data_IF_050629996835
#
_entry.id   IF_050629996835
#
_cell.length_a   1.000
_cell.length_b   1.000
_cell.length_c   1.000
_cell.angle_alpha   90.00
_cell.angle_beta   90.00
_cell.angle_gamma   90.00
#
_symmetry.space_group_name_H-M   'P 1'
#
loop_
_entity.id
_entity.type
_entity.pdbx_description
1 polymer ?
#
# COMPACT_ATOMS: atom_id res chain seq x y z
N UNK A 1 -2.50 6.57 -4.24
CA UNK A 1 -2.91 8.43 -4.66
C UNK A 1 -3.84 8.23 -5.69
N UNK A 2 -3.43 7.39 -6.68
CA UNK A 2 -4.77 7.80 -7.89
C UNK A 2 -5.66 8.00 -7.25
N UNK A 3 -6.32 7.06 -6.24
CA UNK A 3 -7.89 7.03 -5.76
C UNK A 3 -7.81 7.71 -5.20
N UNK A 4 -6.86 8.26 -4.37
CA UNK A 4 -6.96 9.39 -2.79
C UNK A 4 -7.38 10.80 -3.65
N UNK A 5 -6.39 10.96 -4.86
CA UNK A 5 -6.38 12.13 -6.20
C UNK A 5 -7.82 11.98 -6.83
N UNK A 6 -8.19 11.13 -6.65
CA UNK A 6 -10.22 10.87 -7.88
C UNK A 6 -10.96 11.56 -6.86
N UNK A 7 -10.73 10.35 -5.78
CA UNK A 7 -12.03 11.39 -4.90
C UNK A 7 -11.87 12.66 -4.43
N UNK A 8 -10.84 13.07 -3.82
CA UNK A 8 -10.67 14.22 -3.17
C UNK A 8 -11.12 15.64 -4.49
N UNK A 9 -10.80 15.19 -5.76
CA UNK A 9 -11.65 15.88 -6.93
C UNK A 9 -12.80 15.73 -7.20
N UNK A 10 -13.75 14.69 -7.46
CA UNK A 10 -14.36 14.27 -7.88
C UNK A 10 -15.83 13.89 -6.96
N UNK A 11 -15.07 13.60 -5.66
CA UNK A 11 -16.34 12.80 -4.39
C UNK A 11 -15.57 13.36 -3.60
N UNK A 12 -15.39 14.51 -2.80
CA UNK A 12 -14.95 15.05 -2.04
C UNK A 12 -16.01 15.32 -0.58
N UNK A 13 -17.30 14.98 -0.94
CA UNK A 13 -17.83 14.52 0.49
C UNK A 13 -17.63 13.08 0.89
N UNK A 14 -16.76 11.96 -0.03
CA UNK A 14 -16.64 10.90 0.70
C UNK A 14 -14.92 11.03 1.17
N UNK A 15 -14.12 12.04 0.95
CA UNK A 15 -12.83 11.93 2.00
C UNK A 15 -12.98 11.47 3.19
N UNK A 16 -13.81 11.33 3.96
CA UNK A 16 -13.99 10.86 5.61
C UNK A 16 -14.33 9.68 5.83
N UNK A 17 -14.81 9.12 4.49
CA UNK A 17 -14.66 7.77 4.37
C UNK A 17 -13.19 6.37 3.91
N UNK A 18 -12.41 7.50 3.21
CA UNK A 18 -10.80 6.57 3.22
C UNK A 18 -9.86 6.77 4.62
N UNK A 19 -9.60 5.43 4.32
CA UNK A 19 -8.71 4.99 5.13
C UNK A 19 -7.45 6.28 5.60
N UNK A 20 -7.50 6.64 7.09
CA UNK A 20 -6.32 7.55 7.30
C UNK A 20 -5.41 6.72 7.17
N UNK A 21 -4.57 5.72 6.90
CA UNK A 21 -3.28 5.02 7.01
C UNK A 21 -2.97 5.45 5.68
N UNK A 22 -1.42 5.85 5.61
CA UNK A 22 -0.67 6.29 4.75
C UNK A 22 0.00 5.01 4.09
N UNK A 23 0.06 5.07 2.65
CA UNK A 23 0.69 4.19 1.78
C UNK A 23 1.81 3.27 2.26
N UNK A 24 2.13 2.64 2.01
CA UNK A 24 3.12 1.66 2.40
C UNK A 24 4.63 2.36 2.50
N UNK A 25 4.67 2.82 0.95
CA UNK A 25 6.23 3.69 1.20
C UNK A 25 6.18 5.29 1.67
N UNK A 26 4.67 5.76 2.05
CA UNK A 26 5.19 6.91 3.04
C UNK A 26 5.16 6.20 4.90
N UNK A 27 4.61 5.07 5.18
CA UNK A 27 5.28 4.47 6.74
C UNK A 27 6.07 4.00 6.68
N UNK A 28 7.01 3.39 5.80
CA UNK A 28 8.59 2.91 5.54
C UNK A 28 9.13 4.28 5.81
N UNK A 29 9.38 4.96 5.17
CA UNK A 29 10.16 6.89 4.99
C UNK A 29 9.73 6.88 6.54
N UNK A 30 8.41 7.33 6.81
CA UNK A 30 8.53 7.65 8.07
C UNK A 30 9.28 7.17 9.42
N UNK A 31 9.23 5.49 9.22
CA UNK A 31 10.21 4.32 9.82
C UNK A 31 11.40 4.75 9.89
N UNK A 32 12.21 4.97 8.54
CA UNK A 32 13.22 4.77 8.24
C UNK A 32 13.96 6.38 9.02
N UNK A 33 13.47 7.24 8.71
CA UNK A 33 13.81 8.24 9.35
C UNK A 33 13.40 8.61 10.82
N UNK A 34 12.82 7.89 11.38
CA UNK A 34 12.75 7.70 12.85
C UNK A 34 13.21 6.66 13.63
N UNK A 35 12.59 5.04 13.61
CA UNK A 35 13.15 4.30 14.45
C UNK A 35 14.11 3.45 14.06
N UNK A 36 14.46 3.23 12.55
CA UNK A 36 15.66 2.50 11.69
C UNK A 36 16.93 3.73 12.19
N UNK A 37 16.76 5.20 12.25
CA UNK A 37 17.55 5.98 12.10
C UNK A 37 18.00 5.70 13.98
N UNK A 38 17.04 5.66 14.95
CA UNK A 38 17.41 5.78 16.06
C UNK A 38 18.17 4.16 16.21
N UNK A 39 17.52 3.36 15.51
CA UNK A 39 18.42 1.92 15.98
C UNK A 39 19.72 2.11 15.40
N UNK A 40 20.31 2.82 14.60
CA UNK A 40 21.24 2.76 13.66
C UNK A 40 22.09 3.82 14.52
N UNK A 41 21.93 4.64 15.50
CA UNK A 41 22.47 5.79 15.53
C UNK A 41 22.93 6.62 14.67
N UNK A 42 21.93 6.75 13.94
CA UNK A 42 22.36 7.68 12.33
C UNK A 42 21.09 9.13 11.99
N UNK A 43 21.88 10.37 11.90
CA UNK A 43 21.12 11.37 12.28
C UNK A 43 20.18 11.18 10.99
N UNK A 44 18.63 11.53 11.31
CA UNK A 44 17.61 11.01 10.26
C UNK A 44 17.59 12.09 9.05
N UNK A 45 18.65 13.29 9.32
CA UNK A 45 18.73 13.99 8.10
C UNK A 45 20.12 13.70 7.01
N UNK A 46 20.75 12.69 7.38
CA UNK A 46 21.75 12.13 6.82
C UNK A 46 21.20 10.66 5.98
N UNK A 47 19.75 10.70 6.07
CA UNK A 47 19.24 9.49 5.53
C UNK A 47 18.40 9.98 4.43
N UNK A 48 18.82 9.38 2.95
CA UNK A 48 17.59 9.77 1.85
C UNK A 48 17.26 8.30 1.64
N UNK A 49 15.84 8.54 1.48
CA UNK A 49 14.92 7.16 1.49
C UNK A 49 14.26 7.28 -0.29
N UNK A 50 14.51 6.62 -0.77
CA UNK A 50 14.73 5.93 -2.28
C UNK A 50 13.49 5.36 -2.20
N UNK A 51 12.44 5.34 -3.38
CA UNK A 51 11.22 4.61 -3.22
C UNK A 51 11.04 4.06 -4.95
N UNK A 52 11.00 2.78 -5.16
CA UNK A 52 10.88 2.37 -5.99
C UNK A 52 9.35 1.57 -6.67
N UNK A 53 8.57 2.31 -7.59
CA UNK A 53 7.04 1.99 -7.38
C UNK A 53 6.67 1.79 -9.03
N UNK A 54 6.02 0.89 -8.93
CA UNK A 54 4.72 0.52 -10.31
C UNK A 54 4.04 1.90 -10.49
N UNK A 55 4.09 3.29 -9.79
CA UNK A 55 3.00 4.07 -9.77
C UNK A 55 3.91 5.12 -10.00
N UNK A 56 3.32 6.36 -10.90
CA UNK A 56 3.75 7.69 -11.16
C UNK A 56 3.13 8.69 -10.40
N UNK A 57 1.83 8.42 -9.63
CA UNK A 57 1.02 8.99 -8.74
C UNK A 57 2.09 8.80 -7.55
N UNK A 58 2.52 7.95 -6.73
CA UNK A 58 3.51 8.10 -5.80
C UNK A 58 4.83 9.44 -5.41
N UNK A 59 5.09 9.97 -6.99
CA UNK A 59 5.67 11.12 -6.85
C UNK A 59 5.47 11.96 -6.36
N UNK A 60 3.86 12.32 -6.46
CA UNK A 60 3.35 13.40 -6.54
C UNK A 60 2.48 12.74 -5.02
N UNK A 61 2.17 11.93 -4.17
CA UNK A 61 2.02 11.64 -3.04
C UNK A 61 3.86 11.75 -1.97
N UNK A 62 4.64 11.37 -2.01
CA UNK A 62 6.34 12.27 -1.69
C UNK A 62 5.94 13.46 -1.62
N UNK A 63 5.73 14.20 -2.27
CA UNK A 63 5.92 15.89 -2.92
C UNK A 63 4.82 16.48 -1.89
N UNK A 64 3.67 15.84 -1.32
CA UNK A 64 2.81 17.04 -0.68
C UNK A 64 3.49 16.77 0.99
N UNK A 65 3.17 18.01 1.35
CA UNK A 65 3.61 18.88 2.27
C UNK A 65 3.62 18.41 3.59
N UNK A 66 3.27 17.92 4.15
CA UNK A 66 2.52 16.84 5.26
C UNK A 66 2.62 15.53 5.47
N UNK A 67 3.59 15.24 4.00
CA UNK A 67 4.19 13.66 4.10
C UNK A 67 5.69 14.28 4.79
N UNK A 68 5.90 14.08 5.27
CA UNK A 68 6.93 15.17 6.72
C UNK A 68 6.73 14.41 7.77
N UNK A 69 6.00 13.27 8.48
CA UNK A 69 5.64 13.02 10.07
C UNK A 69 7.24 12.36 10.38
N UNK A 70 8.22 12.17 10.18
CA UNK A 70 9.47 12.14 10.59
C UNK A 70 10.32 12.97 11.29
N UNK A 71 9.62 14.68 10.94
CA UNK A 71 10.59 16.02 11.24
C UNK A 71 11.94 16.02 10.63
N UNK A 72 12.16 14.73 9.52
CA UNK A 72 13.57 15.39 8.67
C UNK A 72 13.36 15.21 7.39
N UNK A 73 12.86 16.41 6.65
CA UNK A 73 12.11 16.61 5.55
C UNK A 73 10.80 15.94 5.06
N UNK A 74 10.95 15.27 3.85
CA UNK A 74 10.01 14.54 3.18
C UNK A 74 10.36 13.16 3.97
N UNK A 75 9.16 12.68 4.12
CA UNK A 75 9.41 10.80 4.86
C UNK A 75 10.14 9.82 3.31
N UNK A 76 9.91 10.32 2.34
CA UNK A 76 10.61 9.81 1.32
C UNK A 76 11.13 11.02 0.40
N UNK A 77 12.28 10.73 -0.02
CA UNK A 77 12.77 11.89 -0.83
C UNK A 77 12.80 11.84 -2.30
N UNK A 78 12.57 10.64 -2.58
CA UNK A 78 13.00 10.37 -4.02
C UNK A 78 11.96 9.05 -4.40
N UNK A 79 11.12 9.27 -5.83
CA UNK A 79 10.59 8.23 -5.88
C UNK A 79 11.07 7.83 -7.81
N UNK A 80 11.37 6.41 -7.61
CA UNK A 80 11.58 6.20 -8.94
C UNK A 80 10.62 5.19 -9.23
N UNK A 81 10.22 5.10 -10.65
CA UNK A 81 9.13 3.93 -11.39
C UNK A 81 9.89 3.28 -11.54
N UNK A 82 9.70 2.00 -11.63
CA UNK A 82 9.69 0.56 -12.11
C UNK A 82 10.92 1.01 -13.06
N UNK A 83 9.86 1.98 -14.10
CA UNK A 83 10.70 1.69 -15.37
C UNK A 83 11.84 2.65 -15.68
N UNK A 84 12.11 3.79 -14.93
CA UNK A 84 12.96 4.36 -14.39
C UNK A 84 14.26 3.45 -14.21
N UNK A 85 13.94 2.80 -12.85
CA UNK A 85 14.69 2.20 -12.31
C UNK A 85 15.43 0.85 -13.45
N UNK A 86 14.89 0.50 -14.14
CA UNK A 86 15.32 -0.80 -15.22
C UNK A 86 16.34 0.16 -16.16
N UNK A 87 16.09 1.54 -16.24
CA UNK A 87 16.74 2.05 -17.30
C UNK A 87 17.88 2.80 -16.85
N UNK A 88 17.71 2.84 -15.61
CA UNK A 88 19.42 2.95 -14.93
C UNK A 88 19.55 2.02 -14.89
N UNK A 89 19.74 0.49 -14.24
CA UNK A 89 20.44 -0.88 -14.20
C UNK A 89 20.60 -0.57 -15.89
N UNK A 90 20.40 -0.71 -16.87
CA UNK A 90 20.74 -0.80 -18.57
C UNK A 90 21.83 0.13 -18.68
N UNK A 91 21.56 1.56 -18.01
CA UNK A 91 22.52 2.63 -18.18
C UNK A 91 24.05 2.24 -17.71
N UNK A 92 24.19 1.56 -16.66
CA UNK A 92 25.37 1.05 -15.37
C UNK A 92 25.41 -0.22 -16.47
N UNK A 93 25.01 -0.49 -17.65
CA UNK A 93 25.25 -2.40 -17.90
C UNK A 93 25.42 -3.31 -16.87
N UNK A 94 24.60 -3.34 -15.72
CA UNK A 94 24.72 -4.34 -14.97
C UNK A 94 23.93 -5.49 -15.27
N UNK A 95 24.50 -6.83 -15.65
CA UNK A 95 24.21 -8.24 -15.90
C UNK A 95 23.39 -8.57 -14.78
N UNK A 96 21.87 -8.24 -14.89
CA UNK A 96 21.07 -9.30 -13.09
C UNK A 96 21.14 -10.54 -12.97
N UNK A 97 21.88 -11.16 -14.13
CA UNK A 97 22.10 -12.49 -14.16
C UNK A 97 23.49 -13.38 -13.24
N UNK A 98 24.43 -12.41 -13.56
CA UNK A 98 25.26 -12.28 -12.26
C UNK A 98 25.29 -12.18 -10.58
N UNK A 99 24.20 -11.20 -10.49
CA UNK A 99 24.33 -10.46 -8.95
C UNK A 99 23.45 -12.03 -8.09
N UNK A 100 24.10 -11.46 -6.95
CA UNK A 100 24.13 -12.98 -5.71
C UNK A 100 22.95 -11.99 -4.71
N UNK A 101 22.23 -13.32 -4.40
CA UNK A 101 21.08 -12.63 -3.85
C UNK A 101 21.77 -12.26 -2.37
N UNK A 102 21.00 -11.53 -1.67
CA UNK A 102 21.66 -10.84 -0.21
C UNK A 102 20.43 -10.54 0.47
N UNK A 103 20.19 -11.07 1.87
CA UNK A 103 19.42 -10.30 2.83
C UNK A 103 19.37 -8.75 2.83
N UNK A 104 17.77 -8.23 3.16
CA UNK A 104 18.00 -6.80 3.48
C UNK A 104 17.94 -6.49 4.53
N UNK A 105 18.62 -5.10 5.02
CA UNK A 105 19.11 -4.29 6.12
C UNK A 105 18.05 -4.72 7.49
N UNK A 106 18.26 -5.15 8.65
CA UNK A 106 17.68 -5.12 9.47
C UNK A 106 17.69 -3.81 10.14
N UNK A 107 16.79 -3.05 11.36
CA UNK A 107 15.65 -3.68 10.98
C UNK A 107 14.50 -3.01 10.26
N UNK A 108 13.49 -3.53 9.64
CA UNK A 108 12.40 -3.38 8.34
C UNK A 108 13.14 -4.14 7.38
N UNK A 109 13.44 -5.21 7.23
CA UNK A 109 14.41 -6.18 6.22
C UNK A 109 13.81 -7.22 5.64
N UNK A 110 12.69 -7.72 7.04
CA UNK A 110 11.96 -8.73 6.60
C UNK A 110 10.36 -8.29 6.04
N UNK A 111 9.76 -9.30 5.33
CA UNK A 111 8.09 -8.87 4.83
C UNK A 111 7.82 -10.17 4.76
N UNK A 112 6.29 -10.32 4.67
CA UNK A 112 5.38 -11.23 4.80
C UNK A 112 4.76 -11.68 3.52
N UNK A 113 4.18 -12.56 3.35
CA UNK A 113 3.37 -12.65 1.87
C UNK A 113 1.92 -11.63 1.40
N UNK A 114 1.18 -11.77 2.79
CA UNK A 114 0.49 -10.23 2.78
C UNK A 114 0.87 -8.91 2.35
N UNK A 115 2.09 -8.85 2.62
CA UNK A 115 2.64 -7.46 2.32
C UNK A 115 3.03 -7.53 0.52
N UNK A 116 3.16 -8.63 0.08
CA UNK A 116 3.71 -8.82 -1.19
C UNK A 116 2.20 -8.92 -2.31
N UNK A 117 1.26 -9.60 -1.82
CA UNK A 117 0.06 -9.09 -2.33
C UNK A 117 -0.86 -8.17 -2.73
N UNK A 118 0.13 -6.99 -2.02
CA UNK A 118 -0.27 -5.42 -1.94
C UNK A 118 -0.56 -5.02 -2.99
N UNK A 119 0.06 -5.33 -4.52
CA UNK A 119 0.53 -5.27 -6.00
C UNK A 119 -0.66 -5.41 -6.73
N UNK A 120 -1.68 -6.75 -6.20
CA UNK A 120 -2.91 -6.97 -6.75
C UNK A 120 -4.31 -6.37 -6.38
N UNK A 121 -5.40 -6.21 -7.43
CA UNK A 121 -6.48 -6.05 -6.84
C UNK A 121 -7.12 -7.08 -5.95
N UNK A 122 -7.41 -6.59 -4.74
CA UNK A 122 -7.91 -7.93 -3.92
C UNK A 122 -6.69 -7.86 -2.57
N UNK A 123 -5.75 -7.68 -3.16
CA UNK A 123 -4.39 -8.24 -2.20
C UNK A 123 -4.34 -7.26 -0.87
N UNK A 124 -4.78 -6.14 -0.90
CA UNK A 124 -4.72 -5.22 0.50
C UNK A 124 -5.81 -5.60 1.21
N UNK A 125 -7.04 -6.03 1.05
CA UNK A 125 -8.40 -6.64 1.64
C UNK A 125 -7.88 -7.92 1.76
N UNK A 126 -7.58 -8.53 1.38
CA UNK A 126 -7.00 -9.80 1.93
C UNK A 126 -6.00 -9.78 2.89
N UNK A 127 -4.71 -8.63 2.80
CA UNK A 127 -4.17 -9.01 3.45
C UNK A 127 -4.78 -8.45 5.37
N UNK A 128 -5.76 -7.34 4.95
CA UNK A 128 -6.54 -6.69 6.07
C UNK A 128 -7.38 -7.50 6.86
N UNK A 129 -7.98 -8.89 5.39
CA UNK A 129 -9.08 -9.73 6.23
C UNK A 129 -8.50 -11.01 7.24
N UNK A 130 -6.99 -11.42 6.65
CA UNK A 130 -6.26 -12.25 6.95
C UNK A 130 -5.88 -11.70 8.78
N UNK A 131 -5.31 -10.51 9.10
CA UNK A 131 -5.33 -9.72 9.99
C UNK A 131 -6.43 -9.88 11.19
N UNK A 132 -7.73 -9.26 10.44
CA UNK A 132 -9.18 -8.78 11.55
C UNK A 132 -9.47 -10.86 11.90
N UNK A 133 -9.59 -11.75 10.79
CA UNK A 133 -9.45 -12.32 11.37
C UNK A 133 -8.83 -13.17 12.71
N UNK A 134 -7.57 -13.14 12.48
CA UNK A 134 -6.57 -13.23 13.74
C UNK A 134 -7.05 -12.87 15.06
N UNK A 135 -7.17 -11.52 14.87
CA UNK A 135 -7.80 -10.66 16.10
C UNK A 135 -8.91 -10.90 16.76
N UNK A 136 -9.71 -11.20 15.99
CA UNK A 136 -11.49 -11.45 16.18
C UNK A 136 -11.36 -12.62 16.86
N UNK A 137 -10.77 -14.01 16.06
CA UNK A 137 -10.96 -15.36 16.37
C UNK A 137 -9.59 -15.85 17.51
N UNK A 138 -8.82 -15.42 17.55
CA UNK A 138 -7.45 -15.55 18.28
C UNK A 138 -6.42 -16.38 17.96
N UNK A 139 -7.05 -16.66 16.19
CA UNK A 139 -6.16 -17.65 15.48
C UNK A 139 -6.38 -17.44 14.43
N UNK A 140 -5.14 -17.83 13.43
CA UNK A 140 -5.10 -17.54 12.46
C UNK A 140 -5.76 -17.88 11.41
N UNK A 141 -6.37 -17.40 10.26
CA UNK A 141 -7.15 -18.25 8.94
C UNK A 141 -6.43 -19.21 8.16
N UNK A 142 -7.46 -19.84 7.66
CA UNK A 142 -6.38 -20.72 6.62
C UNK A 142 -6.16 -19.73 5.80
N UNK A 143 -4.47 -19.71 4.91
CA UNK A 143 -4.08 -18.30 4.66
C UNK A 143 -4.94 -18.10 3.18
N UNK A 144 -5.37 -18.88 2.24
CA UNK A 144 -6.51 -18.48 1.54
C UNK A 144 -7.96 -18.46 1.52
N UNK A 145 -8.29 -18.27 2.63
CA UNK A 145 -10.00 -18.49 3.00
C UNK A 145 -10.06 -17.06 2.36
N UNK A 146 -9.71 -15.78 2.19
CA UNK A 146 -9.79 -14.72 1.29
C UNK A 146 -10.22 -14.46 -0.25
N UNK A 147 -9.69 -15.22 -0.73
CA UNK A 147 -9.38 -15.50 -2.03
C UNK A 147 -10.47 -15.03 -2.76
N UNK A 148 -11.56 -15.19 -2.42
CA UNK A 148 -12.72 -14.77 -3.23
C UNK A 148 -12.63 -12.94 -3.61
N UNK A 149 -12.04 -12.43 -2.68
CA UNK A 149 -11.60 -10.78 -2.90
C UNK A 149 -10.64 -10.83 -4.57
N UNK A 150 -10.07 -11.22 -4.90
CA UNK A 150 -9.17 -11.52 -5.73
C UNK A 150 -9.79 -11.59 -6.87
N UNK A 151 -9.43 -10.52 -8.26
CA UNK A 151 -9.72 -10.09 -9.52
C UNK A 151 -9.11 -8.83 -10.01
N UNK A 152 -8.86 -8.69 -11.58
CA UNK A 152 -8.44 -7.95 -12.10
C UNK A 152 -9.63 -7.09 -12.69
N UNK A 153 -10.58 -7.65 -12.67
CA UNK A 153 -11.77 -7.36 -13.55
C UNK A 153 -13.07 -6.48 -13.13
N UNK A 154 -13.48 -5.18 -12.87
CA UNK A 154 -14.55 -4.61 -12.76
C UNK A 154 -14.34 -4.41 -11.27
N UNK A 155 -15.56 -4.91 -10.85
CA UNK A 155 -16.03 -5.15 -9.14
C UNK A 155 -16.46 -6.08 -8.78
N UNK A 156 -15.71 -6.76 -7.52
CA UNK A 156 -16.26 -8.01 -7.03
C UNK A 156 -17.03 -7.87 -5.38
N UNK A 157 -17.70 -8.51 -4.93
CA UNK A 157 -18.07 -8.00 -3.59
C UNK A 157 -17.86 -9.91 -3.00
N UNK A 158 -17.80 -9.95 -1.86
CA UNK A 158 -17.55 -11.27 -1.41
C UNK A 158 -18.20 -10.77 0.12
N UNK A 159 -18.70 -11.53 0.58
CA UNK A 159 -19.31 -11.57 2.42
C UNK A 159 -17.91 -11.99 3.39
N UNK A 160 -17.61 -11.87 4.55
CA UNK A 160 -16.96 -12.88 5.33
C UNK A 160 -17.37 -12.74 6.63
N UNK A 161 -17.62 -14.29 7.13
CA UNK A 161 -17.67 -13.57 8.58
C UNK A 161 -16.90 -13.88 9.65
N UNK A 162 -16.58 -12.89 10.07
CA UNK A 162 -15.26 -12.79 11.43
C UNK A 162 -16.56 -12.69 12.84
N UNK A 163 -16.14 -13.65 13.37
CA UNK A 163 -16.78 -13.40 15.22
C UNK A 163 -18.77 -13.72 14.57
N UNK A 164 -19.26 -13.27 15.32
CA UNK A 164 -20.57 -13.16 15.72
C UNK A 164 -21.23 -11.55 14.18
N UNK A 165 -20.09 -11.16 13.23
CA UNK A 165 -20.40 -10.22 12.20
C UNK A 165 -20.13 -10.40 10.93
N UNK A 166 -21.09 -10.30 10.27
CA UNK A 166 -20.90 -10.36 8.79
C UNK A 166 -20.52 -9.15 8.11
N UNK A 167 -19.51 -9.47 7.30
CA UNK A 167 -18.65 -7.96 6.65
C UNK A 167 -18.98 -8.11 5.00
N UNK A 168 -19.72 -7.10 5.00
CA UNK A 168 -20.03 -6.79 3.24
C UNK A 168 -18.88 -6.23 2.54
N UNK A 169 -17.42 -6.98 1.72
CA UNK A 169 -16.79 -5.96 0.77
C UNK A 169 -16.93 -6.26 -0.56
N UNK A 170 -15.83 -5.03 -0.64
CA UNK A 170 -16.37 -5.16 -2.30
C UNK A 170 -14.37 -4.80 -2.74
N UNK A 171 -13.88 -5.30 -3.81
CA UNK A 171 -12.83 -4.82 -4.82
C UNK A 171 -13.50 -4.52 -6.36
N UNK A 172 -12.50 -3.21 -6.33
CA UNK A 172 -12.58 -2.82 -7.34
C UNK A 172 -11.31 -2.24 -8.16
N UNK A 173 -10.91 -2.67 -9.52
CA UNK A 173 -9.67 -2.37 -10.57
C UNK A 173 -10.42 -1.17 -11.69
N UNK A 174 -9.43 -0.33 -11.36
CA UNK A 174 -9.60 0.74 -12.66
C UNK A 174 -10.64 1.58 -11.85
N UNK A 175 -10.33 3.40 -12.44
CA UNK A 175 -11.14 4.36 -12.13
C UNK A 175 -12.34 4.38 -12.81
N UNK A 176 -12.78 4.12 -14.01
CA UNK A 176 -14.14 3.49 -14.34
C UNK A 176 -15.05 2.69 -13.67
N UNK A 177 -14.29 2.44 -13.10
CA UNK A 177 -15.19 0.96 -12.20
C UNK A 177 -15.75 1.35 -10.58
N UNK A 178 -14.59 1.91 -10.39
CA UNK A 178 -14.64 2.76 -9.17
C UNK A 178 -15.57 4.21 -9.21
N UNK A 179 -15.43 4.54 -10.37
CA UNK A 179 -17.03 5.54 -10.86
C UNK A 179 -18.04 4.85 -10.54
N UNK A 180 -18.64 3.98 -10.76
CA UNK A 180 -19.81 3.58 -11.09
C UNK A 180 -20.18 3.59 -9.85
N UNK A 181 -19.46 2.29 -9.22
CA UNK A 181 -19.38 2.39 -7.23
C UNK A 181 -20.17 3.41 -6.78
N UNK A 182 -19.35 4.60 -6.98
CA UNK A 182 -19.19 5.44 -6.45
C UNK A 182 -21.37 6.35 -6.44
N UNK A 183 -21.38 6.18 -8.02
CA UNK A 183 -22.69 6.74 -7.94
C UNK A 183 -23.55 5.49 -7.68
N UNK A 184 -23.29 4.57 -7.24
CA UNK A 184 -24.08 3.42 -7.03
C UNK A 184 -24.22 3.42 -5.41
N UNK A 185 -23.35 4.08 -4.68
CA UNK A 185 -23.19 4.29 -3.47
C UNK A 185 -24.26 5.29 -3.26
N UNK A 186 -23.81 6.86 -3.92
CA UNK A 186 -24.53 7.84 -3.55
C UNK A 186 -26.07 7.86 -3.83
N UNK A 187 -26.39 6.60 -4.70
CA UNK A 187 -28.32 6.67 -5.22
C UNK A 187 -28.67 5.60 -3.79
N UNK A 188 -27.64 5.28 -2.85
CA UNK A 188 -27.84 4.48 -2.15
C UNK A 188 -28.26 3.06 -2.35
N UNK A 189 -27.83 2.67 -3.90
CA UNK A 189 -28.44 1.26 -4.51
C UNK A 189 -27.63 -0.14 -3.75
N UNK A 190 -26.08 0.51 -3.08
CA UNK A 190 -25.18 -0.50 -2.34
C UNK A 190 -24.34 0.23 -1.00
N UNK A 191 -24.00 -0.77 -0.12
CA UNK A 191 -23.58 -0.33 1.10
C UNK A 191 -22.75 -1.77 1.12
N UNK A 192 -21.41 -1.60 1.69
CA UNK A 192 -20.48 -2.07 1.94
C UNK A 192 -19.65 -1.58 3.25
N UNK A 193 -19.08 -2.57 4.04
CA UNK A 193 -18.35 -2.29 5.37
C UNK A 193 -16.73 -1.69 4.88
N UNK A 194 -16.18 -2.43 4.29
CA UNK A 194 -14.99 -2.27 3.40
C UNK A 194 -14.87 -2.46 1.96
N UNK A 195 -14.29 -1.46 1.78
CA UNK A 195 -14.05 -0.94 0.02
C UNK A 195 -12.54 -1.12 -0.26
N UNK A 196 -11.84 -1.92 -1.39
CA UNK A 196 -10.19 -1.55 -1.84
C UNK A 196 -10.60 -0.62 -3.57
N UNK A 197 -9.89 0.18 -3.55
CA UNK A 197 -9.88 0.51 -4.94
C UNK A 197 -8.93 0.50 -5.29
N UNK A 198 -8.39 0.00 -6.21
CA UNK A 198 -7.27 0.17 -7.36
C UNK A 198 -7.31 0.76 -8.23
N UNK A 199 -7.16 2.14 -8.25
CA UNK A 199 -6.80 2.68 -9.08
C UNK A 199 -6.72 2.44 -10.68
N UNK A 200 -5.43 1.38 -11.05
CA UNK A 200 -4.51 0.84 -11.73
C UNK A 200 -5.53 -0.27 -12.19
N UNK A 201 -6.21 -0.77 -13.71
CA UNK A 201 -6.56 -1.95 -13.60
C UNK A 201 -5.84 -3.44 -13.49
N UNK A 202 -5.79 -4.21 -12.75
CA UNK A 202 -5.41 -5.95 -12.12
C UNK A 202 -4.62 -5.29 -10.89
N UNK A 203 -4.31 -3.24 -10.56
CA UNK A 203 -3.41 -3.39 -8.99
C UNK A 203 -2.66 -2.37 -10.23
N UNK A 204 -1.51 -2.46 -8.35
CA UNK A 204 -0.31 -2.12 -9.01
C UNK A 204 0.78 -2.46 -9.92
N UNK A 205 0.60 -4.05 -10.17
CA UNK A 205 1.00 -4.88 -11.65
C UNK A 205 0.63 -4.49 -12.73
N UNK A 206 -0.37 -3.77 -12.90
CA UNK A 206 -0.79 -2.76 -13.94
C UNK A 206 -0.60 -1.39 -14.05
N UNK A 207 0.63 -0.81 -12.85
CA UNK A 207 0.77 0.27 -12.34
C UNK A 207 1.43 1.57 -13.74
N UNK A 208 1.06 2.70 -14.02
CA UNK A 208 1.51 3.70 -15.41
C UNK A 208 3.45 3.92 -14.95
N UNK A 209 4.13 2.94 -13.88
CA UNK A 209 5.47 3.14 -13.75
C UNK A 209 5.92 1.88 -14.01
N UNK A 210 5.32 0.70 -15.02
CA UNK A 210 5.46 -0.14 -14.90
C UNK A 210 6.71 -0.50 -16.46
N UNK A 211 7.60 -1.17 -16.61
CA UNK A 211 8.11 -1.26 -18.21
C UNK A 211 6.82 -1.60 -19.34
N UNK A 212 7.38 -1.07 -20.49
CA UNK A 212 5.46 -1.53 -21.61
C UNK A 212 6.82 -2.50 -22.44
N UNK A 213 5.71 -3.50 -22.70
CA UNK A 213 6.65 -4.65 -23.67
C UNK A 213 6.09 -4.84 -24.63
N UNK A 214 6.43 -4.34 -25.90
CA UNK A 214 5.18 -3.90 -27.35
C UNK A 214 4.01 -3.66 -27.27
N UNK A 215 3.87 -2.57 -26.45
CA UNK A 215 2.17 -2.76 -26.18
C UNK A 215 1.31 -3.85 -25.24
N UNK A 216 2.35 -4.48 -24.97
CA UNK A 216 1.57 -6.15 -24.30
C UNK A 216 1.28 -5.38 -22.82
N UNK A 217 -0.01 -5.72 -22.43
CA UNK A 217 0.18 -5.71 -21.20
C UNK A 217 0.01 -7.11 -20.03
N UNK A 218 1.05 -7.04 -18.66
CA UNK A 218 1.39 -8.31 -17.81
C UNK A 218 0.96 -7.85 -17.15
N UNK A 219 -0.08 -7.27 -16.18
CA UNK A 219 -0.27 -7.72 -15.22
C UNK A 219 -0.92 -8.51 -14.49
N UNK A 220 -1.72 -9.75 -15.41
CA UNK A 220 -2.05 -10.82 -14.66
C UNK A 220 -0.73 -11.67 -14.34
N UNK A 221 0.43 -11.99 -15.40
CA UNK A 221 1.54 -12.44 -15.29
C UNK A 221 2.18 -12.19 -14.07
N UNK A 222 2.33 -10.94 -13.89
CA UNK A 222 3.06 -10.15 -12.59
C UNK A 222 2.11 -10.83 -11.59
N UNK A 223 0.82 -10.23 -11.79
CA UNK A 223 0.06 -10.53 -10.52
C UNK A 223 0.40 -12.42 -10.18
N UNK A 224 0.34 -12.99 -11.04
CA UNK A 224 0.58 -14.31 -10.53
C UNK A 224 1.75 -14.97 -9.74
N UNK A 225 3.00 -13.86 -10.04
CA UNK A 225 4.19 -14.37 -9.54
C UNK A 225 3.94 -13.58 -8.23
N UNK A 226 3.26 -12.37 -7.63
CA UNK A 226 3.01 -12.04 -6.17
C UNK A 226 2.10 -13.16 -5.78
N UNK A 227 1.24 -13.72 -5.69
CA UNK A 227 0.38 -14.52 -5.41
C UNK A 227 1.20 -15.95 -5.26
N UNK A 228 2.32 -16.24 -6.02
CA UNK A 228 2.92 -17.38 -6.00
C UNK A 228 4.24 -17.06 -4.78
N UNK A 229 4.62 -15.79 -4.87
CA UNK A 229 5.56 -15.47 -3.81
C UNK A 229 5.04 -15.44 -2.33
N UNK A 230 3.86 -15.05 -2.49
CA UNK A 230 3.02 -14.84 -1.02
C UNK A 230 2.92 -16.60 -0.70
N UNK A 231 2.43 -17.21 -1.56
CA UNK A 231 2.00 -18.62 -0.85
C UNK A 231 3.41 -19.77 -0.75
N UNK A 232 4.94 -19.03 -1.11
CA UNK A 232 6.09 -19.83 -0.78
C UNK A 232 6.78 -19.09 0.54
N UNK A 233 5.95 -18.07 0.82
CA UNK A 233 6.59 -17.58 2.19
C UNK A 233 6.10 -18.06 3.16
N UNK A 234 7.22 -18.01 4.36
CA UNK A 234 6.70 -18.78 5.66
C UNK A 234 6.03 -17.89 6.54
N UNK A 235 6.21 -16.53 6.62
CA UNK A 235 5.85 -15.59 7.30
C UNK A 235 4.95 -15.09 6.02
N UNK A 236 2.71 -15.63 5.97
CA UNK A 236 1.89 -15.03 4.90
C UNK A 236 1.30 -13.81 5.69
N UNK A 237 1.20 -13.55 6.93
CA UNK A 237 0.69 -12.76 7.44
C UNK A 237 0.84 -11.76 8.62
N UNK A 238 0.35 -10.22 7.96
CA UNK A 238 1.14 -9.12 8.33
C UNK A 238 1.50 -8.76 9.77
N UNK A 239 0.63 -9.72 11.19
CA UNK A 239 0.95 -9.22 12.05
C UNK A 239 1.48 -10.37 12.83
N UNK A 240 1.83 -11.21 12.07
CA UNK A 240 3.24 -11.84 12.50
C UNK A 240 4.61 -11.80 12.01
N UNK A 241 4.93 -10.60 11.40
CA UNK A 241 5.88 -10.17 11.08
C UNK A 241 7.16 -9.77 12.27
N UNK A 242 7.83 -10.17 12.56
CA UNK A 242 8.75 -10.21 14.00
C UNK A 242 9.38 -8.90 13.99
N UNK A 243 9.46 -8.18 12.71
CA UNK A 243 10.31 -6.46 12.97
C UNK A 243 9.08 -6.02 13.16
N UNK A 244 8.12 -6.14 12.60
CA UNK A 244 7.01 -4.74 12.89
C UNK A 244 6.65 -4.92 14.21
N UNK A 245 6.40 -6.46 15.08
CA UNK A 245 6.18 -6.63 16.29
C UNK A 245 7.01 -5.96 17.31
N UNK A 246 8.32 -6.25 16.73
CA UNK A 246 9.41 -5.19 17.72
C UNK A 246 9.58 -3.62 17.61
N UNK A 247 9.13 -3.24 16.30
CA UNK A 247 8.86 -1.60 16.04
C UNK A 247 7.79 -1.30 16.79
N UNK A 248 7.02 -1.71 17.07
CA UNK A 248 5.81 -2.07 18.15
C UNK A 248 6.11 -1.58 19.09
N UNK A 249 6.31 -2.54 20.04
CA UNK A 249 7.31 -2.77 21.28
C UNK A 249 8.07 -1.84 21.92
N UNK A 250 9.11 -1.76 21.14
CA UNK A 250 10.25 -0.69 20.85
C UNK A 250 9.82 0.83 21.06
N UNK A 251 9.05 1.25 20.26
CA UNK A 251 9.25 2.29 19.82
C UNK A 251 7.70 3.02 19.34
N UNK A 252 6.85 2.37 18.69
CA UNK A 252 5.57 2.69 18.44
C UNK A 252 4.51 2.69 19.09
N UNK A 253 4.59 1.93 20.48
CA UNK A 253 3.54 1.61 21.53
C UNK A 253 2.72 0.50 21.57
N UNK A 254 1.33 0.17 20.90
CA UNK A 254 0.36 -0.18 20.36
C UNK A 254 -0.17 0.58 19.10
N UNK A 255 -1.15 -0.15 18.41
CA UNK A 255 -1.93 -0.02 17.44
C UNK A 255 -2.64 1.26 17.40
N UNK A 256 -2.82 2.29 16.57
CA UNK A 256 -3.46 3.70 16.81
C UNK A 256 -2.85 4.81 18.46
N UNK A 257 -1.49 4.40 18.80
CA UNK A 257 -0.59 4.91 19.58
C UNK A 257 -0.38 6.65 19.38
N UNK A 258 -0.45 7.74 19.97
CA UNK A 258 0.04 8.78 19.61
C UNK A 258 0.96 8.81 18.41
N UNK A 259 2.59 7.86 18.88
CA UNK A 259 3.38 8.13 17.74
C UNK A 259 3.06 7.18 16.78
N UNK A 260 2.33 6.04 16.65
CA UNK A 260 1.76 5.06 15.33
C UNK A 260 0.87 5.97 15.23
N UNK A 261 0.29 6.95 15.17
CA UNK A 261 -0.84 7.68 14.84
C UNK A 261 0.29 9.04 13.91
N UNK A 262 0.78 9.63 14.71
CA UNK A 262 1.82 10.63 13.90
C UNK A 262 2.15 9.84 12.64
N UNK A 263 3.12 8.56 12.85
CA UNK A 263 3.42 8.41 11.93
C UNK A 263 2.85 7.47 10.73
N UNK A 264 2.18 6.67 10.60
CA UNK A 264 1.39 6.03 9.93
C UNK A 264 0.33 6.39 9.58
N UNK A 265 -0.29 7.62 10.29
CA UNK A 265 -2.16 8.11 8.86
C UNK A 265 -0.90 9.39 8.84
N UNK A 266 -2.50 10.01 8.01
CA UNK A 266 -2.46 10.96 7.49
C UNK A 266 -3.85 11.26 7.55
N UNK A 267 -4.53 12.85 7.63
CA UNK A 267 -6.03 13.19 7.25
C UNK A 267 -6.00 13.63 6.24
N UNK A 268 -6.69 13.18 4.94
CA UNK A 268 -7.16 13.24 3.50
C UNK A 268 -7.48 14.80 3.09
N UNK A 269 -8.09 15.27 4.75
CA UNK A 269 -8.66 16.16 4.55
C UNK A 269 -8.27 17.48 4.13
N UNK A 270 -6.86 17.64 4.93
CA UNK A 270 -5.61 18.32 4.10
C UNK A 270 -5.58 18.43 2.22
N UNK A 271 -5.91 17.39 1.58
CA UNK A 271 -5.58 17.39 0.49
C UNK A 271 -6.36 18.39 -0.66
N UNK A 272 -7.51 18.91 0.22
CA UNK A 272 -8.52 19.75 -0.37
C UNK A 272 -7.96 21.35 0.27
N UNK A 273 -7.63 21.34 1.19
CA UNK A 273 -7.25 22.97 1.50
C UNK A 273 -5.61 23.05 0.60
N UNK A 274 -4.96 22.30 0.74
CA UNK A 274 -3.87 22.58 -0.07
C UNK A 274 -3.90 22.75 -1.89
N UNK A 275 -4.83 21.89 -2.00
CA UNK A 275 -4.77 21.97 -3.49
C UNK A 275 -6.05 23.09 -4.16
N UNK A 276 -6.56 23.67 -2.49
CA UNK A 276 -7.41 25.57 -3.48
C UNK A 276 -6.37 26.21 -3.02
N UNK A 277 -5.73 26.22 -2.24
CA UNK A 277 -4.77 27.31 -1.77
C UNK A 277 -3.36 27.35 -2.35
N UNK A 278 -2.90 26.78 -3.21
CA UNK A 278 -1.71 26.72 -4.41
C UNK A 278 -1.97 26.69 -5.46
N UNK A 279 -2.49 27.26 -5.87
CA UNK A 279 -3.36 28.24 -7.13
C UNK A 279 -3.43 29.16 -6.74
N UNK A 280 -3.15 30.09 -5.78
CA UNK A 280 -3.09 31.68 -5.94
C UNK A 280 -1.56 31.94 -5.52
#
# INVERSE_FOLDING_TARGET
PGWVSFVSKKYPEYLRNLSTAKSPQQMFGAMAKTYFAQKKGIDPNNICCISIMPCVSKKREASLSYMKSAGAGQDVDIVLTTREFVRMIRAEHINTRFLKEQAFDSPLGESTGAGVIFGVTGGVMEAALRTAYAVVEGKNPEADAFRAVRGRDGRREADFTLGDQTLHTCTVSGLANAEKLMEDIKAGRVSYDFVEVMACPGGCVGGGGQPIHDGCEFAERRGGTLYRLDSERKLRFSHENPEVQKAYEEFLGKPLSRTAHKLLHSEHVNELYFETHNYL
#
